data_IF_408934517390
#
_entry.id   IF_408934517390
#
_cell.length_a   1.000
_cell.length_b   1.000
_cell.length_c   1.000
_cell.angle_alpha   90.00
_cell.angle_beta   90.00
_cell.angle_gamma   90.00
#
_symmetry.space_group_name_H-M   'P 1'
#
loop_
_entity.id
_entity.type
_entity.pdbx_description
1 polymer ?
#
# COMPACT_ATOMS: atom_id res chain seq x y z
N UNK A 1 14.07 15.08 -17.66
CA UNK A 1 15.30 14.40 -17.60
C UNK A 1 14.96 14.29 -16.12
N UNK A 2 15.24 12.28 -16.10
CA UNK A 2 15.25 11.92 -15.09
C UNK A 2 16.79 11.88 -14.58
N UNK A 3 16.48 12.52 -13.05
CA UNK A 3 17.77 12.83 -12.01
C UNK A 3 17.37 12.14 -10.81
N UNK A 4 18.55 11.65 -10.12
CA UNK A 4 18.47 10.70 -9.12
C UNK A 4 19.20 11.61 -7.91
N UNK A 5 18.90 11.70 -6.51
CA UNK A 5 19.90 12.78 -5.82
C UNK A 5 20.43 11.70 -5.63
N UNK A 6 22.00 12.19 -4.86
CA UNK A 6 22.97 11.71 -4.07
C UNK A 6 22.32 11.70 -2.65
N UNK A 7 22.26 10.74 -2.07
CA UNK A 7 21.96 10.67 -0.25
C UNK A 7 22.71 11.37 0.57
N UNK A 8 22.36 11.35 1.73
CA UNK A 8 23.27 12.08 2.89
C UNK A 8 23.53 10.71 3.79
N UNK A 9 22.89 10.11 3.75
CA UNK A 9 22.60 8.95 4.63
C UNK A 9 23.38 7.74 3.90
N UNK A 10 24.43 6.52 4.68
CA UNK A 10 24.72 5.66 4.22
C UNK A 10 23.94 4.59 3.06
N UNK A 11 24.19 3.91 2.38
CA UNK A 11 23.80 2.88 2.57
C UNK A 11 22.48 1.75 3.58
N UNK A 12 23.70 1.20 4.49
CA UNK A 12 23.33 0.98 5.49
C UNK A 12 22.31 1.20 6.26
N UNK A 13 22.43 2.78 6.55
CA UNK A 13 21.42 3.72 7.28
C UNK A 13 19.79 3.62 6.48
N UNK A 14 20.19 3.59 5.14
CA UNK A 14 18.98 4.11 4.56
C UNK A 14 18.07 2.61 4.35
N UNK A 15 18.80 1.78 4.13
CA UNK A 15 18.40 -0.13 4.49
C UNK A 15 17.60 0.10 5.79
N UNK A 16 18.70 0.13 6.75
CA UNK A 16 17.86 -0.48 8.32
C UNK A 16 16.54 0.50 8.70
N UNK A 17 16.35 1.86 8.32
CA UNK A 17 15.36 2.77 8.24
C UNK A 17 14.34 2.97 7.93
N UNK A 18 14.55 2.22 6.45
CA UNK A 18 13.84 1.94 5.08
C UNK A 18 12.94 0.80 5.90
N UNK A 19 13.13 -0.60 6.22
CA UNK A 19 13.14 -1.05 6.70
C UNK A 19 12.25 -1.20 8.78
N UNK A 20 12.23 -0.43 9.48
CA UNK A 20 12.24 0.38 10.56
C UNK A 20 11.07 1.33 10.32
N UNK A 21 11.30 2.30 9.50
CA UNK A 21 9.96 3.26 9.44
C UNK A 21 9.13 2.78 8.74
N UNK A 22 9.58 1.98 7.72
CA UNK A 22 8.72 1.42 6.82
C UNK A 22 7.19 0.71 7.09
N UNK A 23 7.91 -0.02 7.99
CA UNK A 23 6.90 -1.11 9.02
C UNK A 23 6.68 -0.72 9.94
N UNK A 24 6.50 0.53 10.32
CA UNK A 24 5.39 1.99 10.92
C UNK A 24 4.35 2.03 10.25
N UNK A 25 5.30 3.23 9.21
CA UNK A 25 3.94 3.65 8.26
C UNK A 25 3.68 2.86 7.46
N UNK A 26 3.60 1.57 6.71
CA UNK A 26 3.11 0.64 6.33
C UNK A 26 2.05 -0.14 7.06
N UNK A 27 1.93 -0.19 8.61
CA UNK A 27 1.49 -0.90 9.42
C UNK A 27 0.22 0.36 9.87
N UNK A 28 0.45 1.67 10.09
CA UNK A 28 -0.30 2.39 10.46
C UNK A 28 -1.02 3.12 8.93
N UNK A 29 -0.86 3.24 8.03
CA UNK A 29 -0.92 3.33 6.40
C UNK A 29 -2.37 1.94 6.22
N UNK A 30 -1.99 0.87 5.72
CA UNK A 30 -2.37 -0.22 5.83
C UNK A 30 -4.08 -0.40 6.32
N UNK A 31 -4.23 0.06 7.79
CA UNK A 31 -4.91 0.19 8.38
C UNK A 31 -6.52 1.66 8.05
N UNK A 32 -5.05 3.03 7.42
CA UNK A 32 -6.03 3.96 6.96
C UNK A 32 -6.50 3.82 5.61
N UNK A 33 -6.14 2.52 4.45
CA UNK A 33 -6.52 1.81 3.27
C UNK A 33 -7.48 1.21 3.48
N UNK A 34 -7.90 0.22 4.54
CA UNK A 34 -8.64 -0.42 4.91
C UNK A 34 -9.87 0.23 5.09
N UNK A 35 -9.88 1.45 5.80
CA UNK A 35 -10.70 1.94 6.88
C UNK A 35 -11.41 3.06 5.87
N UNK A 36 -10.31 3.18 4.49
CA UNK A 36 -11.13 3.74 3.69
C UNK A 36 -12.17 3.07 2.61
N UNK A 37 -11.75 1.89 2.05
CA UNK A 37 -12.37 1.15 1.20
C UNK A 37 -13.67 0.48 1.92
N UNK A 38 -14.15 0.82 3.43
CA UNK A 38 -15.29 0.64 4.04
C UNK A 38 -16.11 2.38 3.91
N UNK A 39 -15.60 3.11 3.69
CA UNK A 39 -16.23 4.13 3.91
C UNK A 39 -16.80 5.08 2.26
N UNK A 40 -15.93 5.18 1.52
CA UNK A 40 -15.99 6.15 0.69
C UNK A 40 -15.61 5.78 -0.82
N UNK A 41 -16.17 5.31 -2.04
CA UNK A 41 -17.66 4.09 -1.56
C UNK A 41 -17.04 2.85 -1.00
N UNK A 42 -18.38 2.09 -0.22
CA UNK A 42 -18.01 0.86 0.35
C UNK A 42 -17.82 -0.07 -0.86
N UNK A 43 -17.05 -1.12 -0.49
CA UNK A 43 -16.87 -1.89 -1.54
C UNK A 43 -18.13 -2.79 -1.68
N UNK A 44 -18.41 -3.32 -2.66
CA UNK A 44 -19.37 -4.60 -2.93
C UNK A 44 -19.27 -6.03 -1.79
N UNK A 45 -20.56 -6.10 -1.59
CA UNK A 45 -20.23 -7.69 -1.06
C UNK A 45 -19.77 -8.31 -1.95
N UNK A 46 -19.80 -8.70 -3.26
CA UNK A 46 -19.36 -9.81 -3.67
C UNK A 46 -17.50 -9.50 -3.91
N UNK A 47 -17.44 -7.79 -4.09
CA UNK A 47 -15.64 -8.18 -3.75
C UNK A 47 -14.95 -8.23 -2.29
N UNK A 48 -15.98 -8.14 -1.62
CA UNK A 48 -15.52 -8.47 -0.40
C UNK A 48 -15.07 -9.82 0.16
N UNK A 49 -16.53 -10.66 -0.56
CA UNK A 49 -16.19 -12.32 -0.47
C UNK A 49 -14.83 -13.23 -1.13
N UNK A 50 -14.22 -12.02 -2.68
CA UNK A 50 -13.00 -12.43 -2.94
C UNK A 50 -12.53 -11.38 -3.41
N UNK A 51 -11.58 -10.98 -2.66
CA UNK A 51 -10.68 -9.11 -3.17
C UNK A 51 -9.42 -9.56 -4.09
N UNK A 52 -9.34 -8.40 -4.60
CA UNK A 52 -7.90 -8.54 -5.85
C UNK A 52 -6.44 -9.33 -5.37
N UNK A 53 -6.01 -9.05 -3.99
CA UNK A 53 -4.96 -10.00 -3.04
C UNK A 53 -5.18 -11.65 -3.27
N UNK A 54 -6.12 -11.77 -2.88
CA UNK A 54 -6.91 -13.28 -2.71
C UNK A 54 -6.93 -14.10 -4.13
N UNK A 55 -7.24 -13.74 -5.36
CA UNK A 55 -7.88 -13.56 -6.52
C UNK A 55 -5.99 -13.81 -7.01
N UNK A 56 -5.45 -13.14 -6.59
CA UNK A 56 -3.81 -12.93 -7.32
C UNK A 56 -3.31 -13.79 -6.95
N UNK A 57 -2.97 -14.05 -5.00
CA UNK A 57 -2.16 -15.43 -4.42
C UNK A 57 -2.85 -16.76 -5.21
N UNK A 58 -4.34 -16.68 -5.36
CA UNK A 58 -5.07 -18.19 -5.97
C UNK A 58 -4.25 -18.27 -7.25
N UNK A 59 -4.00 -17.15 -8.15
CA UNK A 59 -3.67 -17.42 -9.53
C UNK A 59 -2.22 -17.75 -9.15
N UNK A 60 -1.82 -17.56 -8.53
CA UNK A 60 -0.02 -18.06 -8.01
C UNK A 60 0.06 -19.71 -7.37
N UNK A 61 -0.96 -19.89 -7.22
CA UNK A 61 -1.33 -21.71 -7.03
C UNK A 61 -1.15 -21.52 -5.56
N UNK A 62 -1.61 -20.57 -4.43
CA UNK A 62 -2.37 -20.41 -3.53
C UNK A 62 -3.65 -21.16 -3.31
N UNK A 63 -4.27 -22.15 -2.81
CA UNK A 63 -5.84 -22.86 -2.52
C UNK A 63 -6.49 -21.69 -1.53
N UNK A 64 -7.40 -21.69 -2.74
CA UNK A 64 -8.70 -21.00 -1.93
C UNK A 64 -9.07 -21.19 -0.59
N UNK A 65 -8.62 -22.44 0.07
CA UNK A 65 -9.27 -23.17 1.23
C UNK A 65 -7.58 -22.69 2.18
N UNK A 66 -6.88 -21.78 1.86
CA UNK A 66 -6.43 -20.58 2.83
C UNK A 66 -6.53 -19.34 2.56
N UNK A 67 -6.33 -18.92 1.25
CA UNK A 67 -7.27 -17.69 1.04
C UNK A 67 -8.28 -16.91 1.47
N UNK A 68 -9.47 -17.96 1.40
CA UNK A 68 -10.56 -17.43 2.50
C UNK A 68 -10.60 -18.13 3.78
N UNK A 69 -9.64 -18.36 4.12
CA UNK A 69 -9.96 -18.88 5.68
C UNK A 69 -9.62 -17.53 6.77
N UNK A 70 -10.93 -18.07 7.53
CA UNK A 70 -11.21 -16.60 8.30
C UNK A 70 -11.31 -17.44 9.98
N UNK A 71 -11.35 -16.34 10.72
CA UNK A 71 -11.96 -16.24 12.23
C UNK A 71 -13.08 -15.75 12.92
N UNK A 72 -14.08 -15.86 13.67
CA UNK A 72 -14.92 -15.66 14.10
C UNK A 72 -14.26 -14.60 15.28
N UNK A 73 -14.55 -13.42 15.37
CA UNK A 73 -14.23 -12.51 16.27
C UNK A 73 -15.58 -11.79 17.04
N UNK A 74 -15.66 -11.42 18.14
CA UNK A 74 -16.46 -11.20 18.70
C UNK A 74 -17.95 -11.97 18.71
N UNK A 75 -17.76 -13.03 18.27
CA UNK A 75 -18.80 -13.82 18.23
C UNK A 75 -19.16 -14.03 16.57
N UNK A 76 -19.58 -13.18 15.84
CA UNK A 76 -19.66 -13.22 14.46
C UNK A 76 -19.24 -12.15 13.54
N UNK A 77 -18.51 -11.98 13.84
CA UNK A 77 -17.40 -10.88 12.61
C UNK A 77 -16.13 -11.69 11.94
N UNK A 78 -16.68 -12.08 10.66
CA UNK A 78 -15.20 -13.09 10.07
C UNK A 78 -14.41 -12.27 9.71
N UNK A 79 -13.38 -12.52 10.17
CA UNK A 79 -11.82 -12.29 10.53
C UNK A 79 -11.22 -12.91 9.34
N UNK A 80 -10.81 -12.72 7.86
CA UNK A 80 -10.06 -13.10 7.10
C UNK A 80 -8.81 -13.15 7.36
N UNK A 81 -8.11 -13.34 8.09
CA UNK A 81 -6.86 -13.49 8.89
C UNK A 81 -5.78 -13.52 7.61
N UNK A 82 -5.83 -14.90 7.01
CA UNK A 82 -4.42 -14.53 6.05
C UNK A 82 -4.93 -13.40 4.88
N UNK A 83 -5.93 -12.73 4.49
CA UNK A 83 -5.95 -11.31 3.56
C UNK A 83 -5.58 -10.44 4.48
N UNK A 84 -5.80 -10.26 5.71
CA UNK A 84 -5.27 -9.13 6.71
C UNK A 84 -3.99 -9.29 6.18
N UNK A 85 -2.99 -10.26 6.96
CA UNK A 85 -1.60 -10.72 6.39
C UNK A 85 -0.84 -10.25 5.17
N UNK A 86 -2.09 -10.63 4.25
CA UNK A 86 -1.34 -9.82 2.84
C UNK A 86 -2.01 -8.21 2.52
N UNK A 87 -2.65 -8.00 3.36
CA UNK A 87 -2.98 -6.37 2.85
C UNK A 87 -1.65 -5.43 3.59
N UNK A 88 -1.46 -5.95 4.68
CA UNK A 88 -0.33 -5.21 5.63
C UNK A 88 1.22 -5.63 4.92
N UNK A 89 1.35 -6.91 4.64
CA UNK A 89 2.72 -7.24 3.71
C UNK A 89 2.61 -6.16 2.19
N UNK A 90 1.61 -6.15 1.48
CA UNK A 90 1.73 -4.85 0.52
C UNK A 90 2.00 -3.82 1.35
N UNK A 91 1.19 -3.32 2.11
CA UNK A 91 1.29 -1.64 2.52
C UNK A 91 2.96 -2.08 3.12
N UNK A 92 3.22 -2.15 4.23
CA UNK A 92 4.49 -2.11 4.46
C UNK A 92 5.55 -2.58 3.11
N UNK A 93 5.66 -3.26 2.35
CA UNK A 93 6.20 -3.14 1.49
C UNK A 93 6.64 -2.12 1.06
N UNK A 94 5.70 -1.52 0.34
CA UNK A 94 5.63 -0.25 -0.62
C UNK A 94 5.73 1.21 0.60
N UNK A 95 5.65 1.20 1.87
CA UNK A 95 5.76 1.77 2.99
C UNK A 95 7.82 1.82 3.09
N UNK A 96 7.99 0.61 2.67
CA UNK A 96 9.78 0.66 2.75
C UNK A 96 10.17 1.04 1.49
N UNK A 97 9.61 0.88 0.78
CA UNK A 97 10.31 1.14 -1.21
C UNK A 97 9.88 2.23 -0.77
N UNK A 98 9.12 2.99 -0.36
CA UNK A 98 8.86 4.66 -0.38
C UNK A 98 9.99 5.58 0.11
N UNK A 99 10.49 4.89 1.30
CA UNK A 99 11.37 5.58 2.41
C UNK A 99 12.78 5.18 1.24
N UNK A 100 13.22 4.34 1.14
CA UNK A 100 14.39 3.88 0.06
C UNK A 100 14.62 4.64 -1.26
N UNK A 101 13.54 4.59 -1.75
CA UNK A 101 13.43 5.52 -3.33
C UNK A 101 13.76 6.22 -3.13
N UNK A 102 12.78 7.18 -2.02
CA UNK A 102 12.61 8.87 -1.55
C UNK A 102 13.83 9.32 -1.64
N UNK A 103 15.04 8.40 -0.67
CA UNK A 103 16.39 9.18 -0.30
C UNK A 103 16.93 9.19 -1.76
N UNK A 104 16.48 8.13 -3.46
CA UNK A 104 17.53 8.56 -4.22
C UNK A 104 16.75 8.97 -5.14
N UNK A 105 15.34 9.56 -4.86
CA UNK A 105 14.54 10.02 -5.90
C UNK A 105 13.41 11.48 -5.20
N UNK A 106 13.96 11.93 -4.62
CA UNK A 106 13.41 13.09 -3.94
C UNK A 106 11.47 13.59 -4.30
N UNK A 107 11.43 13.35 -6.01
CA UNK A 107 10.14 12.96 -6.49
C UNK A 107 8.71 11.79 -6.05
N UNK A 108 9.54 10.98 -5.50
CA UNK A 108 8.95 10.35 -4.54
C UNK A 108 7.66 11.00 -3.45
N UNK A 109 8.21 12.05 -3.00
CA UNK A 109 7.73 12.77 -2.22
C UNK A 109 6.92 13.65 -2.57
N UNK A 110 6.70 13.89 -3.75
CA UNK A 110 5.50 14.94 -4.10
C UNK A 110 4.17 14.63 -3.53
N UNK A 111 3.76 16.66 -2.88
CA UNK A 111 2.09 16.24 -2.54
C UNK A 111 2.50 15.44 -1.46
N UNK A 112 3.39 15.54 -0.70
CA UNK A 112 3.41 14.54 0.51
C UNK A 112 3.12 13.26 -0.15
N UNK A 113 3.76 12.33 -0.88
CA UNK A 113 3.84 11.21 -1.29
C UNK A 113 2.01 10.88 -2.38
N UNK A 114 1.27 11.93 -2.01
CA UNK A 114 0.30 11.32 -3.24
C UNK A 114 0.61 10.88 -4.32
N UNK A 115 1.60 11.51 -4.50
CA UNK A 115 2.15 11.30 -6.15
C UNK A 115 2.16 9.65 -6.67
N UNK A 116 3.06 9.51 -5.26
CA UNK A 116 3.52 8.26 -5.43
C UNK A 116 2.30 6.91 -5.30
N UNK A 117 1.37 7.24 -4.39
CA UNK A 117 0.09 6.57 -4.38
C UNK A 117 -0.75 6.36 -5.70
N UNK A 118 -0.73 7.62 -6.36
CA UNK A 118 -1.47 7.90 -7.43
C UNK A 118 -0.94 6.65 -8.79
N UNK A 119 0.57 6.77 -8.81
CA UNK A 119 1.76 6.12 -9.63
C UNK A 119 1.66 4.53 -9.39
N UNK A 120 1.49 4.25 -7.48
CA UNK A 120 0.71 2.63 -7.67
C UNK A 120 -0.80 2.76 -8.12
N UNK A 121 -1.86 3.17 -7.81
CA UNK A 121 -2.90 3.13 -8.13
C UNK A 121 -2.60 2.67 -9.62
N UNK A 122 -2.15 3.35 -10.46
CA UNK A 122 -2.31 3.26 -12.09
C UNK A 122 -1.25 1.90 -12.43
N UNK A 123 -0.32 1.66 -11.57
CA UNK A 123 0.33 0.60 -11.63
C UNK A 123 -0.47 -0.63 -11.92
N UNK A 124 -0.94 -0.89 -10.58
CA UNK A 124 -1.40 -2.19 -10.12
C UNK A 124 -3.11 -2.11 -10.54
N UNK A 125 -3.42 -1.12 -10.09
CA UNK A 125 -5.33 -1.02 -10.71
C UNK A 125 -5.71 -1.17 -12.18
N UNK A 126 -4.55 -0.49 -13.15
CA UNK A 126 -4.92 -0.06 -14.23
C UNK A 126 -4.36 -0.68 -15.28
N UNK A 127 -2.99 -1.83 -14.47
CA UNK A 127 -2.07 -2.21 -15.84
C UNK A 127 -2.16 -3.23 -15.50
N UNK A 128 -1.37 -3.60 -13.94
CA UNK A 128 -1.10 -5.03 -13.90
C UNK A 128 -2.22 -5.63 -13.45
N UNK A 129 -3.09 -5.48 -12.82
CA UNK A 129 -4.05 -6.74 -12.33
C UNK A 129 -5.00 -7.11 -13.45
N UNK A 130 -5.22 -5.75 -13.90
CA UNK A 130 -6.05 -6.15 -15.56
C UNK A 130 -5.10 -7.22 -16.59
N UNK A 131 -4.03 -7.07 -16.80
CA UNK A 131 -2.99 -7.25 -17.79
C UNK A 131 -3.06 -9.01 -17.31
N UNK A 132 -3.35 -9.37 -16.20
CA UNK A 132 -3.32 -10.62 -15.09
C UNK A 132 -4.46 -11.38 -14.94
N UNK A 133 -5.40 -10.33 -15.69
CA UNK A 133 -7.06 -11.09 -15.15
C UNK A 133 -7.31 -11.36 -13.68
N UNK A 134 -6.95 -10.18 -13.18
CA UNK A 134 -7.29 -10.68 -11.85
C UNK A 134 -8.23 -10.06 -11.91
N UNK A 135 -8.27 -8.28 -11.89
CA UNK A 135 -9.58 -7.80 -12.32
C UNK A 135 -10.39 -7.44 -13.59
N UNK A 136 -11.44 -6.75 -13.87
CA UNK A 136 -11.57 -6.74 -15.37
C UNK A 136 -10.88 -5.57 -15.69
N UNK A 137 -10.95 -5.41 -16.96
CA UNK A 137 -10.41 -4.52 -17.71
C UNK A 137 -11.29 -2.69 -16.99
N UNK A 138 -10.16 -2.03 -17.11
CA UNK A 138 -10.73 -0.67 -16.72
C UNK A 138 -11.43 0.19 -17.04
N UNK A 139 -11.92 -0.30 -18.53
CA UNK A 139 -13.32 0.52 -18.73
C UNK A 139 -14.39 -0.46 -18.45
N UNK A 140 -14.35 -1.68 -17.77
CA UNK A 140 -15.32 -2.51 -17.63
C UNK A 140 -15.49 -2.50 -16.08
N UNK A 141 -14.60 -1.91 -15.18
CA UNK A 141 -15.05 -1.73 -14.16
C UNK A 141 -16.05 -0.95 -13.49
N UNK A 142 -16.94 -0.52 -12.27
CA UNK A 142 -17.35 0.61 -11.95
C UNK A 142 -17.08 2.04 -11.96
N UNK A 143 -17.37 2.99 -11.66
CA UNK A 143 -16.92 4.26 -11.42
C UNK A 143 -16.85 4.13 -9.95
N UNK A 144 -17.81 3.67 -8.64
CA UNK A 144 -17.12 3.64 -7.35
C UNK A 144 -16.35 2.75 -7.48
N UNK A 145 -15.57 2.03 -7.87
CA UNK A 145 -14.05 1.41 -8.02
C UNK A 145 -13.23 2.39 -8.20
N UNK A 146 -12.95 2.84 -9.71
CA UNK A 146 -11.84 3.65 -9.75
C UNK A 146 -11.70 5.14 -8.74
N UNK A 147 -12.99 5.50 -8.48
CA UNK A 147 -13.15 6.87 -7.42
C UNK A 147 -12.82 6.08 -5.75
N UNK A 148 -12.96 5.09 -5.49
CA UNK A 148 -12.48 4.65 -4.17
C UNK A 148 -10.93 4.32 -4.32
N UNK A 149 -10.42 3.53 -5.09
CA UNK A 149 -9.47 2.82 -5.57
C UNK A 149 -8.51 4.16 -5.91
N UNK A 150 -8.92 4.90 -6.41
CA UNK A 150 -7.90 6.06 -6.66
C UNK A 150 -7.58 7.10 -5.92
N UNK A 151 -8.29 7.77 -4.78
CA UNK A 151 -8.18 8.80 -3.76
C UNK A 151 -8.08 7.89 -2.45
N UNK A 152 -8.47 6.32 -2.25
CA UNK A 152 -7.82 5.29 -1.38
C UNK A 152 -6.10 5.40 -1.64
N UNK A 153 -5.47 5.08 -2.23
CA UNK A 153 -4.38 5.62 -2.80
C UNK A 153 -3.74 6.84 -2.59
N UNK A 154 -4.01 7.56 -2.82
CA UNK A 154 -3.57 9.16 -2.36
C UNK A 154 -3.28 9.27 -0.97
N UNK A 155 -4.23 8.74 -0.53
CA UNK A 155 -4.73 8.79 1.51
C UNK A 155 -4.32 7.72 2.32
N UNK A 156 -3.90 6.69 1.55
CA UNK A 156 -2.77 5.47 1.81
C UNK A 156 -1.08 6.07 1.86
N UNK A 157 -0.98 6.56 0.96
CA UNK A 157 0.82 6.55 0.60
C UNK A 157 0.77 8.25 0.99
N UNK A 158 -0.39 9.25 0.98
CA UNK A 158 -0.23 9.88 2.24
C UNK A 158 0.31 10.00 3.51
N UNK A 159 -0.70 9.07 4.22
CA UNK A 159 -0.23 8.71 5.09
C UNK A 159 1.02 7.67 6.03
N UNK A 160 1.70 7.23 4.67
CA UNK A 160 2.81 6.85 4.80
C UNK A 160 3.59 8.50 4.95
N UNK A 161 3.51 9.19 4.28
CA UNK A 161 4.83 9.89 4.39
C UNK A 161 4.51 10.65 5.36
N UNK A 162 3.26 10.97 6.09
CA UNK A 162 3.05 11.78 6.91
C UNK A 162 3.52 10.76 8.50
N UNK A 163 3.39 9.03 8.49
CA UNK A 163 4.59 9.05 9.44
C UNK A 163 6.22 9.14 9.59
N UNK A 164 6.42 8.73 8.27
CA UNK A 164 7.73 9.18 8.50
C UNK A 164 8.34 10.16 8.11
N UNK A 165 7.68 11.66 8.13
CA UNK A 165 8.01 12.39 8.29
C UNK A 165 8.24 12.64 9.63
N UNK A 166 7.14 11.79 10.15
CA UNK A 166 6.92 12.33 12.36
C UNK A 166 8.08 11.44 12.36
N UNK A 167 8.44 9.94 11.81
CA UNK A 167 10.17 9.32 12.69
C UNK A 167 11.26 10.03 12.20
N UNK A 168 11.71 11.10 11.26
CA UNK A 168 12.47 11.21 10.92
C UNK A 168 12.96 13.03 11.58
N UNK A 169 11.84 13.11 11.80
CA UNK A 169 12.06 14.44 12.62
C UNK A 169 11.99 13.73 14.26
N UNK A 170 11.71 12.86 14.50
CA UNK A 170 12.21 12.28 16.22
C UNK A 170 13.41 11.81 16.03
N UNK A 171 13.99 11.43 14.96
CA UNK A 171 15.80 10.60 14.64
C UNK A 171 16.66 11.80 14.80
N UNK A 172 16.74 11.86 16.09
CA UNK A 172 18.53 13.18 16.28
C UNK A 172 19.34 12.97 15.75
N UNK A 173 19.82 11.59 15.69
CA UNK A 173 20.99 10.68 15.21
C UNK A 173 20.66 10.33 13.76
N UNK A 174 19.92 10.76 12.93
CA UNK A 174 19.58 10.11 11.43
C UNK A 174 19.71 11.43 10.73
N UNK A 175 19.96 10.87 8.89
CA UNK A 175 20.35 11.64 8.27
C UNK A 175 19.85 11.45 6.81
N UNK A 176 18.24 10.66 7.33
CA UNK A 176 16.85 10.42 6.20
C UNK A 176 16.53 12.16 5.97
N UNK A 177 16.32 12.39 5.07
CA UNK A 177 16.19 13.92 4.75
C UNK A 177 15.46 14.05 3.23
N UNK A 178 15.11 13.11 2.31
CA UNK A 178 13.95 12.91 1.29
C UNK A 178 12.70 12.61 1.60
N UNK A 179 11.67 13.04 1.96
CA UNK A 179 10.17 12.18 1.70
C UNK A 179 9.43 13.32 1.29
#
# INVERSE_FOLDING_TARGET
>A
MFKLDKPVASLKEIILKSVWYGFVAGMISGMVKIGWENLLPPRTIARNLTNPPQTMMEQFGVPHSLTHTYVYYSHDQKVFWFTLILHFSFSVFFAMAYVFISQYWSKVGLWQGAAYGIFLWFAWHIVLMPAMGTVPAPWNQPFDEHFSEFFGHIVWAWSIAAVVFFMIAKDKKGKLVNI
#
